data_IF_705501706740
#
_entry.id   IF_705501706740
#
_cell.length_a   1.000
_cell.length_b   1.000
_cell.length_c   1.000
_cell.angle_alpha   90.00
_cell.angle_beta   90.00
_cell.angle_gamma   90.00
#
_symmetry.space_group_name_H-M   'P 1'
#
loop_
_entity.id
_entity.type
_entity.pdbx_description
1 polymer ?
#
# COMPACT_ATOMS: atom_id res chain seq x y z
N UNK A 1 12.13 7.08 23.94
CA UNK A 1 12.13 5.57 23.64
C UNK A 1 10.86 4.99 24.05
N UNK A 2 10.06 5.15 22.56
CA UNK A 2 9.22 4.38 22.21
C UNK A 2 8.89 2.87 22.93
N UNK A 3 7.80 3.00 23.82
CA UNK A 3 7.57 1.64 24.89
C UNK A 3 7.42 0.16 23.84
N UNK A 4 8.22 -0.66 23.31
CA UNK A 4 7.21 -1.87 23.14
C UNK A 4 6.46 -2.24 23.11
N UNK A 5 5.21 -2.65 22.56
CA UNK A 5 3.53 -3.40 22.52
C UNK A 5 4.15 -4.81 22.27
N UNK A 6 3.66 -5.57 23.32
CA UNK A 6 3.22 -7.11 22.70
C UNK A 6 1.85 -7.00 22.27
N UNK A 7 1.74 -7.59 20.96
CA UNK A 7 0.28 -8.41 20.17
C UNK A 7 0.32 -9.66 20.42
N UNK A 8 -0.31 -10.51 20.83
CA UNK A 8 -0.80 -11.33 21.33
C UNK A 8 -2.34 -12.17 19.99
N UNK A 9 -2.15 -13.08 19.52
CA UNK A 9 -2.91 -13.36 18.33
C UNK A 9 -3.22 -14.70 18.24
N UNK A 10 -4.57 -15.03 18.79
CA UNK A 10 -5.11 -16.32 18.52
C UNK A 10 -5.07 -16.93 16.72
N UNK A 11 -4.18 -18.18 16.24
CA UNK A 11 -4.61 -18.85 15.02
C UNK A 11 -4.60 -20.37 14.88
N UNK A 12 -4.97 -20.51 13.69
CA UNK A 12 -5.32 -21.59 13.91
C UNK A 12 -3.18 -22.79 14.04
N UNK A 13 -3.63 -24.37 14.48
CA UNK A 13 -2.05 -24.56 14.28
C UNK A 13 -1.74 -24.55 13.25
N UNK A 14 -2.68 -25.07 11.95
CA UNK A 14 -1.70 -25.51 10.46
C UNK A 14 -1.49 -24.35 10.15
N UNK A 15 -2.18 -22.98 10.14
CA UNK A 15 -1.85 -21.58 9.67
C UNK A 15 -0.40 -20.93 10.55
N UNK A 16 -0.01 -21.53 11.65
CA UNK A 16 0.65 -20.88 11.92
C UNK A 16 1.72 -21.95 11.69
N UNK A 17 2.16 -23.19 11.54
CA UNK A 17 3.10 -23.99 10.99
C UNK A 17 3.61 -23.60 9.59
N UNK A 18 2.50 -23.52 8.77
CA UNK A 18 2.88 -22.94 6.85
C UNK A 18 3.11 -21.75 7.25
N UNK A 19 2.76 -20.35 7.97
CA UNK A 19 3.48 -19.21 8.34
C UNK A 19 4.84 -19.02 8.61
N UNK A 20 5.15 -20.42 9.61
CA UNK A 20 6.38 -20.46 10.18
C UNK A 20 7.33 -20.94 9.06
N UNK A 21 6.99 -21.97 8.58
CA UNK A 21 7.92 -22.70 7.55
C UNK A 21 8.41 -21.76 5.92
N UNK A 22 7.15 -21.21 6.35
CA UNK A 22 7.63 -20.19 4.85
C UNK A 22 8.62 -18.49 5.56
N UNK A 23 8.69 -18.65 6.96
CA UNK A 23 9.24 -17.16 7.43
C UNK A 23 10.96 -17.83 7.32
N UNK A 24 10.98 -19.26 7.62
CA UNK A 24 12.19 -19.63 8.11
C UNK A 24 12.99 -19.93 6.63
N UNK A 25 12.21 -20.43 5.51
CA UNK A 25 12.62 -20.30 4.07
C UNK A 25 13.22 -19.08 3.47
N UNK A 26 12.21 -18.09 4.08
CA UNK A 26 12.71 -16.45 3.41
C UNK A 26 13.80 -16.34 4.83
N UNK A 27 13.93 -16.98 5.71
CA UNK A 27 15.03 -16.34 6.69
C UNK A 27 14.75 -15.14 7.12
N UNK A 28 13.49 -14.54 7.26
CA UNK A 28 13.14 -13.77 8.43
C UNK A 28 12.25 -13.83 9.19
N UNK A 29 12.37 -13.00 10.51
CA UNK A 29 11.83 -13.16 11.79
C UNK A 29 10.41 -13.28 10.99
N UNK A 30 9.53 -14.48 11.84
CA UNK A 30 8.05 -14.04 11.82
C UNK A 30 7.56 -12.86 12.24
N UNK A 31 7.66 -12.30 12.98
CA UNK A 31 7.18 -10.97 13.77
C UNK A 31 7.99 -10.06 13.05
N UNK A 32 8.64 -9.88 12.01
CA UNK A 32 9.14 -8.78 10.96
C UNK A 32 7.90 -8.65 9.93
N UNK A 33 7.46 -10.17 9.41
CA UNK A 33 6.79 -10.14 8.43
C UNK A 33 5.50 -9.52 8.62
N UNK A 34 4.66 -9.83 10.08
CA UNK A 34 3.78 -9.48 10.36
C UNK A 34 3.62 -7.89 10.29
N UNK A 35 5.06 -7.31 10.78
CA UNK A 35 4.81 -6.04 11.22
C UNK A 35 4.88 -5.41 9.51
N UNK A 36 5.28 -5.77 8.45
CA UNK A 36 5.32 -5.32 7.17
C UNK A 36 3.81 -5.44 6.26
N UNK A 37 3.20 -6.80 6.68
CA UNK A 37 2.24 -6.76 6.69
C UNK A 37 1.07 -6.25 7.04
N UNK A 38 1.05 -5.93 8.16
CA UNK A 38 0.46 -4.50 8.79
C UNK A 38 0.96 -3.05 7.90
N UNK A 39 2.13 -2.67 7.96
CA UNK A 39 2.17 -1.30 7.07
C UNK A 39 1.83 -1.44 5.39
N UNK A 40 1.87 -2.34 4.81
CA UNK A 40 0.85 -2.97 3.43
C UNK A 40 0.00 -2.95 3.87
N UNK A 41 -1.08 -3.27 4.75
CA UNK A 41 -2.25 -3.37 5.12
C UNK A 41 -2.76 -2.30 5.34
N UNK A 42 -2.04 -0.67 5.84
CA UNK A 42 -2.38 0.27 6.50
C UNK A 42 -1.99 1.11 5.15
N UNK A 43 -0.82 1.02 4.42
CA UNK A 43 -0.70 1.45 3.02
C UNK A 43 -2.21 1.33 1.91
N UNK A 44 -2.44 0.12 2.04
CA UNK A 44 -3.73 -0.15 1.09
C UNK A 44 -5.36 0.54 1.68
N UNK A 45 -5.20 0.95 2.48
CA UNK A 45 -6.49 1.52 3.35
C UNK A 45 -6.28 2.55 2.35
N UNK A 46 -5.22 3.63 2.72
CA UNK A 46 -4.70 5.06 2.71
C UNK A 46 -4.22 4.94 1.22
N UNK A 47 -4.81 3.54 0.16
CA UNK A 47 -5.21 3.97 -1.49
C UNK A 47 -6.51 4.04 -1.66
N UNK A 48 -6.65 5.06 -2.48
CA UNK A 48 -6.36 5.98 -3.29
C UNK A 48 -5.64 7.17 -2.59
N UNK A 49 -4.24 7.47 -2.68
CA UNK A 49 -4.40 9.20 -1.13
C UNK A 49 -4.88 9.96 -1.22
N UNK A 50 -4.65 10.95 -0.59
CA UNK A 50 -5.53 11.68 -0.60
C UNK A 50 -5.20 12.66 -2.21
N UNK A 51 -3.96 12.98 -2.39
CA UNK A 51 -3.94 13.46 -3.77
C UNK A 51 -4.35 12.81 -5.04
N UNK A 52 -4.64 12.12 -5.21
CA UNK A 52 -5.62 10.70 -6.26
C UNK A 52 -6.92 10.96 -5.71
N UNK A 53 -7.45 11.26 -4.39
CA UNK A 53 -9.04 11.45 -4.49
C UNK A 53 -8.98 13.04 -4.59
N UNK A 54 -8.27 13.99 -4.37
CA UNK A 54 -8.24 15.55 -4.82
C UNK A 54 -8.41 15.10 -6.36
N UNK A 55 -7.44 14.31 -7.06
CA UNK A 55 -7.53 14.52 -8.74
C UNK A 55 -8.97 13.67 -8.78
N UNK A 56 -9.44 12.95 -8.90
CA UNK A 56 -10.68 12.08 -9.13
C UNK A 56 -11.58 13.67 -9.09
N UNK A 57 -11.72 14.24 -7.46
CA UNK A 57 -12.97 15.23 -7.48
C UNK A 57 -13.04 15.85 -8.36
N UNK A 58 -11.54 16.69 -8.24
CA UNK A 58 -11.07 17.88 -9.93
C UNK A 58 -11.79 17.37 -10.92
N UNK A 59 -11.74 15.94 -11.39
CA UNK A 59 -12.10 16.08 -12.53
C UNK A 59 -13.64 15.58 -12.76
N UNK A 60 -14.32 14.90 -11.61
CA UNK A 60 -15.57 15.31 -11.52
C UNK A 60 -16.21 16.95 -11.01
N UNK A 61 -15.63 17.26 -10.87
CA UNK A 61 -15.97 18.48 -10.68
C UNK A 61 -15.87 19.47 -11.78
N UNK A 62 -15.47 19.06 -12.59
CA UNK A 62 -14.95 19.62 -14.39
C UNK A 62 -13.53 20.06 -14.28
N UNK A 63 -13.07 20.26 -13.33
CA UNK A 63 -11.38 20.59 -13.04
C UNK A 63 -10.53 19.82 -13.62
N UNK A 64 -10.47 19.89 -15.31
CA UNK A 64 -9.47 19.40 -15.85
C UNK A 64 -9.09 19.91 -16.93
N UNK A 65 -7.56 19.46 -17.45
CA UNK A 65 -7.49 20.24 -18.65
C UNK A 65 -7.86 19.18 -20.00
N UNK A 66 -7.83 19.64 -21.09
CA UNK A 66 -7.87 18.80 -22.71
C UNK A 66 -6.72 19.34 -23.59
N UNK A 67 -6.03 18.31 -24.46
CA UNK A 67 -5.55 19.07 -25.28
C UNK A 67 -5.81 18.51 -26.72
N UNK A 68 -5.57 19.24 -27.92
CA UNK A 68 -5.82 18.78 -29.56
C UNK A 68 -5.93 17.68 -29.67
N UNK A 69 -4.35 16.92 -28.94
CA UNK A 69 -4.49 15.24 -29.50
C UNK A 69 -3.26 14.74 -28.43
N UNK A 70 -2.92 13.89 -29.14
CA UNK A 70 -1.62 13.26 -28.13
C UNK A 70 -0.11 13.69 -28.40
N UNK A 71 -0.01 14.35 -29.58
CA UNK A 71 1.36 15.31 -29.82
C UNK A 71 1.28 16.69 -29.24
N UNK A 72 0.38 17.30 -28.88
CA UNK A 72 0.05 18.38 -27.95
C UNK A 72 0.49 17.91 -26.56
N UNK A 73 -0.47 16.49 -25.73
CA UNK A 73 0.21 16.37 -24.87
C UNK A 73 1.15 16.10 -24.08
N UNK A 74 2.01 15.49 -25.34
CA UNK A 74 3.38 14.92 -24.88
C UNK A 74 3.85 16.13 -25.23
N UNK A 75 4.02 17.18 -25.85
CA UNK A 75 4.72 18.33 -25.88
C UNK A 75 4.92 19.30 -24.23
N UNK A 76 3.23 18.72 -24.10
CA UNK A 76 3.26 19.85 -22.73
C UNK A 76 3.44 19.00 -21.59
N UNK A 77 3.54 18.05 -21.67
CA UNK A 77 4.09 16.98 -20.52
C UNK A 77 5.78 17.02 -20.28
N UNK A 78 6.19 17.59 -21.48
CA UNK A 78 7.83 17.38 -21.21
C UNK A 78 8.22 15.90 -21.81
N UNK A 79 7.28 15.02 -22.01
CA UNK A 79 8.05 13.49 -22.46
C UNK A 79 8.03 13.38 -23.93
#
# INVERSE_FOLDING_TARGET
MAKEVQMSIKMEPELREQFMAAAITLHRPAAQIVRDLMRSFIACQELPNADTIAAIHAVESGEYTTHAGTADLYLKLGI
#
